data_IF_177508891627
#
_entry.id   IF_177508891627
#
_cell.length_a   1.000
_cell.length_b   1.000
_cell.length_c   1.000
_cell.angle_alpha   90.00
_cell.angle_beta   90.00
_cell.angle_gamma   90.00
#
_symmetry.space_group_name_H-M   'P 1'
#
loop_
_entity.id
_entity.type
_entity.pdbx_description
1 polymer ?
#
# COMPACT_ATOMS: atom_id res chain seq x y z
N UNK A 1 -8.12 -10.99 -1.63
CA UNK A 1 -9.26 -9.70 -0.60
C UNK A 1 -7.98 -9.06 0.33
N UNK A 2 -7.88 -7.97 0.46
CA UNK A 2 -7.18 -7.07 1.47
C UNK A 2 -8.54 -6.52 2.35
N UNK A 3 -8.17 -6.86 3.68
CA UNK A 3 -9.29 -6.41 4.50
C UNK A 3 -8.63 -5.25 5.28
N UNK A 4 -9.35 -4.00 5.19
CA UNK A 4 -9.03 -2.75 5.84
C UNK A 4 -9.46 -2.55 6.95
N UNK A 5 -9.22 -3.55 8.18
CA UNK A 5 -9.58 -3.02 9.49
C UNK A 5 -8.33 -2.75 10.38
N UNK A 6 -8.39 -1.99 11.27
CA UNK A 6 -7.29 -1.84 12.31
C UNK A 6 -6.32 -2.76 12.84
N UNK A 7 -6.88 -3.96 12.78
CA UNK A 7 -5.95 -4.82 13.50
C UNK A 7 -4.81 -5.55 12.15
N UNK A 8 -4.96 -4.57 10.89
CA UNK A 8 -4.14 -5.32 9.78
C UNK A 8 -2.94 -4.05 9.49
N UNK A 9 -3.05 -2.95 10.19
CA UNK A 9 -2.01 -1.79 10.46
C UNK A 9 -0.73 -2.59 10.74
N UNK A 10 -0.47 -3.57 11.64
CA UNK A 10 1.13 -4.07 11.82
C UNK A 10 1.49 -4.65 9.97
N UNK A 11 0.79 -5.64 9.41
CA UNK A 11 1.25 -5.90 8.44
C UNK A 11 0.76 -4.64 6.91
N UNK A 12 0.13 -3.68 7.18
CA UNK A 12 0.38 -2.33 6.06
C UNK A 12 1.54 -1.76 6.48
N UNK A 13 2.35 -1.78 7.34
CA UNK A 13 3.61 -1.44 7.71
C UNK A 13 4.53 -2.48 7.62
N UNK A 14 4.73 -3.69 7.58
CA UNK A 14 5.25 -4.92 6.86
C UNK A 14 5.41 -5.16 5.18
N UNK A 15 4.06 -5.06 4.83
CA UNK A 15 3.97 -4.48 3.33
C UNK A 15 4.49 -3.68 2.55
N UNK A 16 4.42 -1.99 3.39
CA UNK A 16 5.07 -0.98 2.71
C UNK A 16 6.77 -1.26 2.58
N UNK A 17 7.43 -2.05 3.78
CA UNK A 17 8.56 -2.25 3.81
C UNK A 17 9.13 -3.15 2.66
N UNK A 18 8.31 -4.33 2.89
CA UNK A 18 8.63 -5.28 1.71
C UNK A 18 8.71 -4.79 0.17
N UNK A 19 7.58 -3.67 0.14
CA UNK A 19 7.57 -3.22 -1.11
C UNK A 19 8.70 -2.21 -1.45
N UNK A 20 9.20 -1.26 -0.70
CA UNK A 20 10.32 -0.36 -0.42
C UNK A 20 11.89 -1.05 -0.87
N UNK A 21 11.62 -2.72 -1.16
CA UNK A 21 12.68 -3.43 -0.66
C UNK A 21 12.53 -4.03 -2.25
N UNK A 22 11.41 -4.24 -2.92
CA UNK A 22 11.18 -4.86 -4.59
C UNK A 22 11.53 -3.31 -4.81
N UNK A 23 11.04 -2.29 -5.24
CA UNK A 23 11.10 -0.90 -5.63
C UNK A 23 12.61 -0.81 -5.81
N UNK A 24 13.27 -0.82 -4.67
CA UNK A 24 14.90 0.01 -4.54
C UNK A 24 15.53 -1.53 -5.68
N UNK A 25 14.99 -3.16 -5.29
CA UNK A 25 15.85 -3.90 -6.17
C UNK A 25 15.62 -3.49 -8.06
N UNK A 26 14.51 -3.47 -7.88
CA UNK A 26 14.22 -3.05 -9.73
C UNK A 26 14.35 -2.09 -10.24
N UNK A 27 14.71 -0.63 -8.83
CA UNK A 27 15.58 0.25 -9.70
C UNK A 27 16.96 -0.10 -9.65
N UNK A 28 17.21 -0.72 -9.31
CA UNK A 28 19.23 -1.04 -9.11
C UNK A 28 19.40 -2.13 -10.37
N UNK A 29 18.07 -2.79 -10.93
CA UNK A 29 18.10 -3.91 -12.30
C UNK A 29 17.97 -3.14 -13.08
N UNK A 30 17.60 -1.38 -12.92
CA UNK A 30 16.81 -0.70 -14.49
C UNK A 30 15.66 -1.21 -14.71
N UNK A 31 14.86 -2.10 -14.38
CA UNK A 31 13.49 -2.18 -14.31
C UNK A 31 12.56 -1.16 -14.17
N UNK A 32 12.64 0.25 -14.74
CA UNK A 32 11.75 1.26 -14.57
C UNK A 32 9.97 1.02 -14.49
N UNK A 33 9.77 0.23 -15.34
CA UNK A 33 8.83 0.54 -15.80
C UNK A 33 7.62 -0.95 -14.31
N UNK A 34 8.43 -1.36 -13.51
CA UNK A 34 8.53 -2.63 -12.63
C UNK A 34 8.78 -1.24 -11.24
N UNK A 35 9.21 -0.28 -11.10
CA UNK A 35 9.45 0.22 -9.98
C UNK A 35 8.78 1.07 -9.74
N UNK A 36 8.23 1.71 -11.39
CA UNK A 36 7.02 2.71 -11.50
C UNK A 36 5.65 2.16 -10.80
N UNK A 37 5.54 0.74 -10.74
CA UNK A 37 3.93 0.13 -10.81
C UNK A 37 4.14 -0.12 -8.94
N UNK A 38 5.33 -0.20 -8.81
CA UNK A 38 5.11 -0.69 -7.46
C UNK A 38 5.45 0.40 -6.50
N UNK A 39 5.74 1.86 -6.85
CA UNK A 39 5.92 3.08 -6.27
C UNK A 39 3.75 3.70 -5.95
N UNK A 40 3.49 3.46 -7.24
CA UNK A 40 2.02 3.45 -7.55
C UNK A 40 1.34 2.46 -6.41
N UNK A 41 1.78 1.34 -6.02
CA UNK A 41 1.07 0.20 -4.98
C UNK A 41 1.46 0.62 -3.72
N UNK A 42 2.88 1.50 -3.54
CA UNK A 42 3.10 1.86 -2.33
C UNK A 42 2.67 3.21 -1.88
N UNK A 43 2.01 4.08 -2.71
CA UNK A 43 1.29 5.39 -2.14
C UNK A 43 -0.19 5.23 -2.07
N UNK A 44 -0.90 4.31 -2.30
CA UNK A 44 -1.82 3.37 -2.35
C UNK A 44 -2.10 2.98 -0.52
N UNK A 45 -1.04 1.88 -0.27
CA UNK A 45 -0.62 1.36 0.78
C UNK A 45 -0.43 2.76 2.03
N UNK A 46 0.50 3.54 1.28
CA UNK A 46 0.69 4.92 2.54
C UNK A 46 -0.73 5.50 2.67
N UNK A 47 -1.69 5.80 1.91
CA UNK A 47 -3.03 6.44 2.16
C UNK A 47 -3.94 5.45 2.94
N UNK A 48 -4.06 4.60 2.62
CA UNK A 48 -4.73 3.48 3.63
C UNK A 48 -4.19 3.59 4.76
N UNK A 49 -2.52 3.52 5.30
CA UNK A 49 -2.34 3.32 6.81
C UNK A 49 -2.55 4.40 7.43
N UNK A 50 -2.59 5.88 6.63
CA UNK A 50 -2.84 7.15 7.00
C UNK A 50 -4.32 6.85 7.62
N UNK A 51 -4.84 6.75 6.60
CA UNK A 51 -6.44 6.92 7.05
C UNK A 51 -6.88 5.92 8.42
N UNK A 52 -6.06 4.64 8.42
CA UNK A 52 -5.97 4.07 9.16
C UNK A 52 -5.66 4.72 10.85
N UNK A 53 -4.49 5.42 10.82
CA UNK A 53 -3.71 6.06 11.87
C UNK A 53 -4.90 7.24 12.21
N UNK A 54 -5.09 7.80 11.30
CA UNK A 54 -6.13 9.51 11.59
C UNK A 54 -7.22 9.44 11.94
N UNK A 55 -8.25 8.04 11.25
CA UNK A 55 -9.50 7.54 11.21
C UNK A 55 -9.68 6.63 11.50
N UNK A 56 -9.44 5.63 12.97
CA UNK A 56 -9.78 4.62 12.97
C UNK A 56 -11.44 3.74 12.51
N UNK A 57 -12.12 4.54 12.14
CA UNK A 57 -13.54 4.18 11.94
C UNK A 57 -14.21 4.29 10.43
N UNK A 58 -13.42 4.87 9.60
CA UNK A 58 -14.11 4.38 8.32
C UNK A 58 -13.29 3.10 7.39
N UNK A 59 -14.23 2.06 6.96
CA UNK A 59 -13.66 1.31 6.17
C UNK A 59 -13.77 2.03 4.58
N UNK A 60 -13.12 2.01 3.67
CA UNK A 60 -13.39 2.84 2.59
C UNK A 60 -14.49 2.03 1.94
N UNK A 61 -15.07 2.69 1.59
CA UNK A 61 -16.68 2.37 1.13
C UNK A 61 -16.37 2.01 -0.47
N UNK A 62 -15.66 1.06 -1.10
CA UNK A 62 -15.58 0.83 -2.38
C UNK A 62 -16.71 1.22 -3.11
N UNK A 63 -16.84 2.01 -3.74
CA UNK A 63 -17.93 2.70 -4.87
C UNK A 63 -18.24 1.62 -5.38
N UNK A 64 -19.25 0.52 -5.34
CA UNK A 64 -20.37 0.02 -6.11
C UNK A 64 -20.19 0.88 -7.77
N UNK A 65 -19.32 1.10 -8.59
CA UNK A 65 -19.56 1.23 -9.87
C UNK A 65 -20.20 -0.05 -10.60
N UNK A 66 -21.86 0.65 -11.16
CA UNK A 66 -22.28 -0.18 -11.80
C UNK A 66 -22.23 -0.84 -12.73
#
# INVERSE_FOLDING_TARGET
MFVTILEFLPQHREQRQQLLQIVSAAEVRGQARVAEMNRQVLGNLEKIITGLETDPGQPEATAEAS
#
